data_IF_628288277297
#
_entry.id   IF_628288277297
#
_cell.length_a   1.000
_cell.length_b   1.000
_cell.length_c   1.000
_cell.angle_alpha   90.00
_cell.angle_beta   90.00
_cell.angle_gamma   90.00
#
_symmetry.space_group_name_H-M   'P 1'
#
loop_
_entity.id
_entity.type
_entity.pdbx_description
1 polymer ?
#
# COMPACT_ATOMS: atom_id res chain seq x y z
N UNK A 1 -26.05 -8.96 19.95
CA UNK A 1 -25.95 -8.19 19.63
C UNK A 1 -25.01 -8.59 18.77
N UNK A 2 -24.60 -8.72 16.88
CA UNK A 2 -23.64 -8.81 16.49
C UNK A 2 -23.06 -7.68 16.12
N UNK A 3 -21.89 -7.88 16.85
CA UNK A 3 -20.64 -6.77 17.21
C UNK A 3 -20.12 -6.79 15.61
N UNK A 4 -20.63 -6.51 14.92
CA UNK A 4 -19.92 -6.40 13.21
C UNK A 4 -18.21 -5.98 13.86
N UNK A 5 -17.43 -6.43 13.74
CA UNK A 5 -15.55 -6.06 14.12
C UNK A 5 -15.70 -5.31 12.80
N UNK A 6 -15.12 -4.21 12.77
CA UNK A 6 -15.27 -3.59 11.83
C UNK A 6 -13.99 -4.43 10.98
N UNK A 7 -13.73 -4.63 9.73
CA UNK A 7 -12.94 -5.16 8.89
C UNK A 7 -11.89 -3.89 8.27
N UNK A 8 -10.52 -3.67 8.27
CA UNK A 8 -10.21 -3.19 7.65
C UNK A 8 -9.90 -2.66 6.62
N UNK A 9 -9.85 -1.52 5.52
CA UNK A 9 -9.77 -1.62 3.94
C UNK A 9 -9.39 -1.27 3.61
N UNK A 10 -8.20 -1.82 2.41
CA UNK A 10 -6.57 -1.88 1.86
C UNK A 10 -7.38 -1.33 0.59
N UNK A 11 -6.82 -0.34 0.32
CA UNK A 11 -7.62 -0.20 -1.74
C UNK A 11 -5.79 -0.14 -2.90
N UNK A 12 -6.09 -0.54 -3.14
CA UNK A 12 -4.51 -1.41 -3.95
C UNK A 12 -4.53 -1.08 -5.52
N UNK A 13 -3.52 -0.45 -5.58
CA UNK A 13 -3.40 -0.31 -7.08
C UNK A 13 -2.98 -1.50 -7.86
N UNK A 14 -3.47 -1.85 -8.99
CA UNK A 14 -2.53 -3.01 -10.50
C UNK A 14 -1.39 -2.69 -10.39
N UNK A 15 -0.23 -3.45 -10.69
CA UNK A 15 1.19 -3.01 -11.00
C UNK A 15 2.02 -1.90 -10.30
N UNK A 16 1.63 -1.75 -8.84
CA UNK A 16 2.12 -0.76 -8.23
C UNK A 16 2.89 -1.72 -7.01
N UNK A 17 4.34 -0.88 -6.97
CA UNK A 17 5.31 -2.05 -6.27
C UNK A 17 5.03 -1.44 -4.78
N UNK A 18 4.40 -0.56 -4.44
CA UNK A 18 4.19 0.22 -3.60
C UNK A 18 3.02 -0.31 -2.52
N UNK A 19 2.03 -1.28 -3.27
CA UNK A 19 0.74 -1.95 -3.12
C UNK A 19 1.23 -3.76 -2.95
N UNK A 20 2.08 -3.91 -3.62
CA UNK A 20 2.82 -4.92 -3.80
C UNK A 20 3.50 -5.69 -2.26
N UNK A 21 3.84 -4.43 -2.11
CA UNK A 21 4.68 -4.15 -0.29
C UNK A 21 3.88 -4.69 0.26
N UNK A 22 2.35 -4.07 0.78
CA UNK A 22 1.29 -4.10 1.55
C UNK A 22 0.84 -6.06 1.22
N UNK A 23 0.20 -5.98 0.12
CA UNK A 23 -0.28 -7.71 -0.23
C UNK A 23 1.02 -8.78 0.77
N UNK A 24 2.17 -8.51 0.51
CA UNK A 24 3.01 -9.21 0.70
C UNK A 24 3.45 -9.76 2.03
N UNK A 25 2.62 -8.58 3.14
CA UNK A 25 2.90 -8.18 4.09
C UNK A 25 1.28 -9.04 4.78
N UNK A 26 0.52 -8.74 4.24
CA UNK A 26 -0.60 -9.38 5.01
C UNK A 26 -0.64 -10.45 4.39
N UNK A 27 -0.37 -11.21 3.25
CA UNK A 27 0.03 -12.99 3.38
C UNK A 27 0.74 -13.24 4.17
N UNK A 28 1.79 -12.90 4.47
CA UNK A 28 2.27 -13.80 4.94
C UNK A 28 2.33 -13.40 6.77
N UNK A 29 1.74 -11.94 7.07
CA UNK A 29 1.65 -12.01 8.44
C UNK A 29 0.09 -12.94 8.48
N UNK A 30 -0.32 -13.66 7.85
CA UNK A 30 -1.48 -14.43 7.76
C UNK A 30 -2.82 -13.66 8.52
N UNK A 31 -2.95 -12.26 8.09
CA UNK A 31 -3.88 -10.84 8.22
C UNK A 31 -4.94 -10.86 6.91
N UNK A 32 -4.25 -11.53 5.87
CA UNK A 32 -5.66 -11.45 4.70
C UNK A 32 -6.90 -11.84 4.60
N UNK A 33 -7.27 -12.54 5.14
CA UNK A 33 -8.77 -13.34 5.90
C UNK A 33 -9.30 -12.05 6.35
N UNK A 34 -8.89 -10.98 7.38
CA UNK A 34 -8.84 -9.90 8.82
C UNK A 34 -8.95 -8.44 8.02
N UNK A 35 -8.73 -8.22 6.20
CA UNK A 35 -8.54 -7.38 5.83
C UNK A 35 -9.54 -7.84 4.37
N UNK A 36 -10.07 -6.40 4.19
CA UNK A 36 -10.89 -6.31 2.78
C UNK A 36 -9.67 -5.58 1.87
N UNK A 37 -9.71 -5.69 0.96
CA UNK A 37 -9.03 -5.99 -0.08
C UNK A 37 -9.77 -4.87 -1.12
N UNK A 38 -9.36 -3.90 -1.70
CA UNK A 38 -10.28 -2.88 -3.23
C UNK A 38 -9.32 -2.57 -3.99
N UNK A 39 -8.90 -3.59 -4.94
CA UNK A 39 -7.73 -3.98 -5.91
C UNK A 39 -8.96 -2.84 -6.85
N UNK A 40 -8.05 -2.67 -7.50
CA UNK A 40 -8.03 -1.86 -9.12
C UNK A 40 -7.08 -1.59 -10.34
N UNK A 41 -8.02 -1.73 -11.71
CA UNK A 41 -6.84 -1.14 -12.58
C UNK A 41 -7.04 0.28 -12.67
N UNK A 42 -5.24 0.79 -13.47
CA UNK A 42 -5.18 2.47 -13.08
C UNK A 42 -6.67 2.75 -14.69
N UNK A 43 -6.64 3.96 -14.85
CA UNK A 43 -7.68 4.92 -15.92
C UNK A 43 -8.70 3.83 -15.88
N UNK A 44 -9.61 3.44 -14.65
CA UNK A 44 -10.99 2.69 -14.95
C UNK A 44 -11.56 3.97 -14.19
N UNK A 45 -13.35 3.45 -14.40
CA UNK A 45 -13.97 4.15 -13.68
C UNK A 45 -14.41 3.80 -11.84
N UNK A 46 -13.35 2.71 -11.50
CA UNK A 46 -13.44 1.83 -10.46
C UNK A 46 -12.29 2.84 -9.65
N UNK A 47 -11.39 3.39 -10.33
CA UNK A 47 -10.47 4.27 -9.79
C UNK A 47 -10.57 5.58 -9.60
N UNK A 48 -11.58 6.38 -10.47
CA UNK A 48 -11.83 7.67 -10.13
C UNK A 48 -13.07 7.68 -8.64
N UNK A 49 -14.10 6.49 -8.16
CA UNK A 49 -14.89 5.88 -7.84
C UNK A 49 -14.15 5.67 -6.13
N UNK A 50 -12.74 5.19 -6.24
CA UNK A 50 -11.94 5.33 -4.86
C UNK A 50 -11.41 6.07 -4.96
N UNK A 51 -10.51 7.01 -5.53
CA UNK A 51 -10.38 8.38 -5.58
C UNK A 51 -11.23 9.49 -5.15
N UNK A 52 -12.22 9.49 -5.18
CA UNK A 52 -13.63 10.28 -4.54
C UNK A 52 -13.88 9.74 -3.02
N UNK A 53 -13.95 8.53 -2.72
CA UNK A 53 -14.10 8.05 -1.70
C UNK A 53 -13.22 8.58 -0.81
N UNK A 54 -11.83 8.64 -1.32
CA UNK A 54 -10.57 8.74 -0.27
C UNK A 54 -10.22 10.39 -0.13
N UNK A 55 -10.46 10.84 -1.04
CA UNK A 55 -10.33 12.38 -1.42
C UNK A 55 -10.97 13.47 -0.57
N UNK A 56 -11.73 13.05 0.37
CA UNK A 56 -12.09 14.14 1.54
C UNK A 56 -11.28 13.35 3.11
N UNK A 57 -10.87 12.43 3.15
CA UNK A 57 -10.07 12.04 4.22
C UNK A 57 -8.74 11.74 4.04
N UNK A 58 -7.89 12.54 3.34
CA UNK A 58 -6.31 12.56 2.76
C UNK A 58 -5.86 13.81 2.26
N UNK A 59 -4.72 14.10 2.78
CA UNK A 59 -4.53 15.65 2.10
C UNK A 59 -4.15 15.17 0.74
N UNK A 60 -3.59 14.26 0.03
CA UNK A 60 -2.97 13.86 -1.01
C UNK A 60 -3.93 12.26 -1.58
N UNK A 61 -4.61 11.88 -2.26
CA UNK A 61 -4.82 10.25 -2.56
C UNK A 61 -3.59 9.45 -3.54
N UNK A 62 -3.00 8.89 -2.83
CA UNK A 62 -1.56 8.52 -3.12
C UNK A 62 -2.18 6.44 -2.92
N UNK A 63 -1.44 5.63 -3.48
CA UNK A 63 -1.83 4.29 -3.30
C UNK A 63 -0.46 3.58 -3.04
N UNK A 64 -0.92 2.29 -2.22
CA UNK A 64 -2.03 2.05 -1.24
C UNK A 64 -2.17 2.79 -0.15
N UNK A 65 -3.63 3.12 0.22
CA UNK A 65 -4.61 3.81 1.73
C UNK A 65 -5.32 2.70 1.93
N UNK A 66 -5.20 3.04 3.28
CA UNK A 66 -6.12 2.38 3.38
C UNK A 66 -7.39 3.14 4.99
N UNK A 67 -8.21 2.44 5.01
CA UNK A 67 -9.25 2.56 6.36
C UNK A 67 -9.21 1.76 7.17
N UNK A 68 -8.17 2.00 8.34
CA UNK A 68 -7.67 1.26 9.41
C UNK A 68 -8.39 1.11 10.70
N UNK A 69 -9.56 1.80 10.80
CA UNK A 69 -10.36 1.98 12.01
C UNK A 69 -11.75 2.69 11.36
N UNK A 70 -13.09 2.45 11.52
CA UNK A 70 -14.24 3.27 11.10
C UNK A 70 -13.89 4.45 11.33
N UNK A 71 -13.64 5.44 10.05
CA UNK A 71 -13.33 6.66 9.73
C UNK A 71 -11.86 7.23 9.85
N UNK A 72 -10.77 6.27 10.34
CA UNK A 72 -8.88 6.44 10.23
C UNK A 72 -8.45 6.11 9.01
N UNK A 73 -8.41 7.28 8.09
CA UNK A 73 -7.84 6.79 6.82
C UNK A 73 -6.54 6.98 7.09
N UNK A 74 -5.41 6.45 6.07
CA UNK A 74 -4.22 6.57 6.05
C UNK A 74 -3.77 6.35 4.59
N UNK A 75 -2.48 7.11 4.12
CA UNK A 75 -1.87 6.63 3.12
C UNK A 75 -0.49 6.41 3.21
N UNK A 76 0.55 5.80 2.63
CA UNK A 76 1.67 5.25 2.88
C UNK A 76 1.59 4.02 3.01
N UNK A 77 2.51 2.96 2.13
CA UNK A 77 2.44 1.79 2.55
C UNK A 77 3.01 1.24 3.90
N UNK A 78 3.89 2.07 4.18
CA UNK A 78 4.79 2.24 6.13
C UNK A 78 3.66 1.84 6.87
N UNK A 79 3.32 2.86 7.02
CA UNK A 79 2.03 3.19 8.02
C UNK A 79 1.51 2.70 8.36
N UNK A 80 0.33 1.45 6.87
CA UNK A 80 -0.69 0.92 6.69
C UNK A 80 0.40 -0.86 7.12
N UNK A 81 1.66 -1.32 7.10
CA UNK A 81 2.37 -2.28 7.50
C UNK A 81 2.45 -2.32 9.23
N UNK A 82 2.89 -0.82 9.47
CA UNK A 82 3.30 -0.69 11.00
C UNK A 82 1.78 -1.00 11.71
N UNK A 83 1.48 -0.49 11.22
CA UNK A 83 -0.14 -0.60 12.13
C UNK A 83 -0.70 -2.29 12.14
N UNK A 84 -1.11 -2.89 10.86
CA UNK A 84 -0.97 -4.32 10.88
C UNK A 84 -0.31 -5.25 11.69
N UNK A 85 1.23 -5.29 11.62
CA UNK A 85 2.35 -5.52 12.40
C UNK A 85 2.03 -5.61 13.62
N UNK A 86 1.91 -4.16 14.56
CA UNK A 86 1.49 -3.83 15.77
C UNK A 86 0.32 -5.24 15.97
N UNK A 87 -1.01 -4.82 15.65
CA UNK A 87 -2.17 -5.76 15.90
C UNK A 87 -1.80 -7.10 15.93
N UNK A 88 -0.86 -7.58 14.59
CA UNK A 88 -0.50 -9.05 14.72
C UNK A 88 0.65 -9.30 16.03
N UNK A 89 1.32 -8.50 16.47
CA UNK A 89 2.25 -8.80 17.28
C UNK A 89 3.42 -9.47 16.46
N UNK A 90 4.05 -9.00 15.07
CA UNK A 90 4.68 -9.68 14.23
C UNK A 90 5.45 -8.56 13.68
N UNK A 91 6.83 -9.21 13.69
CA UNK A 91 7.51 -8.09 12.76
C UNK A 91 8.42 -8.76 11.91
N UNK A 92 7.66 -6.92 10.50
CA UNK A 92 8.42 -7.63 9.45
C UNK A 92 9.59 -7.71 8.81
N UNK A 93 10.54 -7.56 9.74
CA UNK A 93 12.05 -7.93 9.90
C UNK A 93 12.27 -9.76 9.48
N UNK A 94 11.62 -10.45 10.54
CA UNK A 94 11.47 -11.76 10.08
C UNK A 94 10.70 -12.31 9.57
N UNK A 95 9.78 -11.57 8.00
CA UNK A 95 9.12 -12.01 7.37
C UNK A 95 9.64 -12.22 6.04
N UNK A 96 10.44 -13.85 5.48
CA UNK A 96 11.39 -13.60 4.50
C UNK A 96 10.53 -13.46 3.07
N UNK A 97 9.67 -13.85 2.80
CA UNK A 97 8.72 -13.37 1.44
C UNK A 97 8.99 -11.89 1.44
N UNK A 98 8.38 -11.73 2.41
CA UNK A 98 8.02 -9.56 2.45
C UNK A 98 9.75 -8.83 2.72
N UNK A 99 10.63 -9.12 3.50
CA UNK A 99 12.02 -8.99 3.00
C UNK A 99 12.64 -8.89 1.60
N UNK A 100 12.85 -10.50 1.19
CA UNK A 100 13.37 -10.25 -0.42
C UNK A 100 12.72 -9.86 -1.58
N UNK A 101 11.23 -8.93 -0.98
CA UNK A 101 10.97 -8.10 -2.06
C UNK A 101 11.07 -7.01 -2.13
N UNK A 102 11.12 -6.52 -0.39
CA UNK A 102 11.78 -5.28 -0.09
C UNK A 102 12.81 -4.88 -0.33
N UNK A 103 13.71 -5.89 0.00
CA UNK A 103 15.58 -5.30 0.17
C UNK A 103 15.86 -6.00 -1.32
N UNK A 104 14.91 -6.90 -2.07
CA UNK A 104 15.48 -7.22 -3.25
C UNK A 104 14.64 -6.08 -4.90
N UNK A 105 14.13 -6.86 -4.97
CA UNK A 105 13.22 -6.01 -6.08
C UNK A 105 12.53 -4.47 -5.65
N UNK A 106 12.18 -4.46 -4.86
CA UNK A 106 11.82 -3.24 -4.51
C UNK A 106 12.80 -2.01 -4.60
N UNK A 107 13.76 -2.38 -3.59
CA UNK A 107 14.79 -1.32 -3.15
C UNK A 107 15.13 -1.14 -5.04
N UNK A 108 15.76 -2.41 -5.19
CA UNK A 108 16.58 -2.30 -6.53
C UNK A 108 15.87 -1.30 -7.60
N UNK A 109 14.33 -1.58 -8.02
CA UNK A 109 12.90 -0.40 -8.87
C UNK A 109 13.40 0.86 -8.20
N UNK A 110 13.35 1.37 -7.00
CA UNK A 110 13.12 2.51 -6.41
C UNK A 110 14.71 3.27 -6.65
N UNK A 111 15.57 2.39 -6.34
CA UNK A 111 16.63 3.08 -7.23
C UNK A 111 17.12 3.48 -8.88
N UNK A 112 16.62 2.47 -9.53
CA UNK A 112 16.64 2.88 -10.98
C UNK A 112 15.46 4.15 -11.47
N UNK A 113 14.24 4.10 -10.48
CA UNK A 113 13.38 4.93 -10.68
C UNK A 113 13.96 6.34 -10.24
N UNK A 114 14.51 6.35 -9.49
CA UNK A 114 15.54 7.62 -9.54
C UNK A 114 16.35 8.32 -10.07
N UNK A 115 17.46 7.06 -9.95
CA UNK A 115 18.02 7.26 -11.43
C UNK A 115 17.60 7.81 -12.52
N UNK A 116 16.92 7.09 -13.30
CA UNK A 116 16.22 7.45 -14.29
C UNK A 116 15.45 8.47 -14.69
N UNK A 117 14.95 9.01 -13.32
CA UNK A 117 14.17 10.99 -13.16
C UNK A 117 15.80 11.84 -13.24
N UNK A 118 16.71 11.52 -12.36
CA UNK A 118 17.63 12.66 -12.96
C UNK A 118 18.14 12.58 -14.01
N UNK A 119 18.39 11.36 -14.70
CA UNK A 119 19.00 11.32 -15.91
C UNK A 119 18.01 12.28 -16.82
N UNK A 120 16.47 12.11 -16.87
CA UNK A 120 15.79 12.45 -17.51
C UNK A 120 15.71 14.29 -17.37
N UNK A 121 15.86 14.39 -16.50
CA UNK A 121 16.17 16.21 -15.90
C UNK A 121 17.45 16.83 -16.27
N UNK A 122 18.66 16.00 -16.37
CA UNK A 122 20.16 16.48 -17.30
C UNK A 122 19.88 16.52 -18.43
N UNK A 123 19.01 15.57 -19.24
CA UNK A 123 18.88 15.80 -20.37
C UNK A 123 18.03 16.36 -21.20
N UNK A 124 16.73 17.03 -20.05
CA UNK A 124 15.80 18.75 -20.76
C UNK A 124 16.40 19.67 -20.40
N UNK A 125 17.77 19.91 -19.88
CA UNK A 125 18.14 21.46 -19.62
C UNK A 125 19.66 21.22 -20.65
N UNK A 126 20.30 20.15 -21.45
CA UNK A 126 21.36 20.05 -22.57
C UNK A 126 20.29 20.07 -23.80
#
# INVERSE_FOLDING_TARGET
MTDHTFKPIVYLKENCPFCLKVRLFLLESGLASEVETRDFVPGTDQEEKIRAELSPHVEKVSFPSAQLEAGRYVGESDDIIAFFAAKAGRDPAGMTVYRNYVDGVFATSMKLWKENMELKKAASVA
#
